data_IF_520565406267
#
_entry.id   IF_520565406267
#
_cell.length_a   1.000
_cell.length_b   1.000
_cell.length_c   1.000
_cell.angle_alpha   90.00
_cell.angle_beta   90.00
_cell.angle_gamma   90.00
#
_symmetry.space_group_name_H-M   'P 1'
#
loop_
_entity.id
_entity.type
_entity.pdbx_description
1 polymer ?
#
# COMPACT_ATOMS: atom_id res chain seq x y z
N UNK A 1 1.47 -15.29 27.02
CA UNK A 1 1.00 -14.39 26.34
C UNK A 1 1.06 -12.71 26.80
N UNK A 2 2.22 -12.09 26.20
CA UNK A 2 2.10 -10.55 26.62
C UNK A 2 0.71 -9.88 25.66
N UNK A 3 -0.04 -9.40 26.50
CA UNK A 3 -1.29 -8.50 26.20
C UNK A 3 -0.66 -7.57 25.18
N UNK A 4 -0.90 -7.96 23.79
CA UNK A 4 -0.23 -6.58 22.61
C UNK A 4 -0.78 -5.97 22.95
N UNK A 5 -0.13 -4.14 22.84
CA UNK A 5 -0.72 -3.34 22.98
C UNK A 5 -1.29 -2.45 21.60
N UNK A 6 -3.05 -2.38 22.23
CA UNK A 6 -3.44 -1.56 20.43
C UNK A 6 -3.19 0.04 20.35
N UNK A 7 -1.83 -0.26 20.13
CA UNK A 7 -1.68 1.43 19.89
C UNK A 7 -2.39 2.08 18.79
N UNK A 8 -2.94 1.77 17.51
CA UNK A 8 -3.89 2.31 16.34
C UNK A 8 -4.91 2.49 17.25
N UNK A 9 -5.70 1.47 17.61
CA UNK A 9 -6.94 1.63 18.27
C UNK A 9 -6.79 2.39 19.22
N UNK A 10 -5.84 2.50 19.87
CA UNK A 10 -5.40 4.33 20.98
C UNK A 10 -5.57 5.57 20.36
N UNK A 11 -4.75 5.18 19.27
CA UNK A 11 -4.63 6.43 18.38
C UNK A 11 -6.04 6.97 17.92
N UNK A 12 -7.00 5.87 17.40
CA UNK A 12 -7.86 6.41 16.76
C UNK A 12 -8.72 6.64 18.16
N UNK A 13 -9.00 6.24 19.02
CA UNK A 13 -9.89 6.53 20.56
C UNK A 13 -9.61 8.17 20.79
N UNK A 14 -8.25 8.42 21.12
CA UNK A 14 -8.23 9.83 21.26
C UNK A 14 -8.13 10.87 20.57
N UNK A 15 -7.81 10.53 19.16
CA UNK A 15 -8.17 11.15 18.03
C UNK A 15 -10.13 11.61 17.16
N UNK A 16 -10.78 10.12 17.63
CA UNK A 16 -11.94 10.61 17.53
C UNK A 16 -12.58 11.55 18.10
N UNK A 17 -12.28 11.55 19.84
CA UNK A 17 -12.76 11.31 21.07
C UNK A 17 -14.06 10.44 21.46
N UNK A 18 -14.01 9.34 20.81
CA UNK A 18 -14.75 7.93 21.17
C UNK A 18 -14.56 7.38 22.39
N UNK A 19 -13.04 7.56 23.05
CA UNK A 19 -12.72 6.71 24.02
C UNK A 19 -13.49 5.24 24.26
N UNK A 20 -13.92 5.28 25.65
CA UNK A 20 -13.98 3.51 25.73
C UNK A 20 -15.37 2.99 24.67
N UNK A 21 -15.94 4.24 24.47
CA UNK A 21 -17.29 3.83 23.20
C UNK A 21 -16.97 3.61 21.90
N UNK A 22 -15.16 3.25 21.43
CA UNK A 22 -14.91 2.90 20.04
C UNK A 22 -15.38 1.26 20.33
N UNK A 23 -16.20 1.48 19.27
CA UNK A 23 -16.77 0.13 18.89
C UNK A 23 -16.69 0.03 17.12
N UNK A 24 -16.66 -0.85 16.25
CA UNK A 24 -16.81 -0.40 14.54
C UNK A 24 -17.91 0.27 14.52
N UNK A 25 -19.28 0.51 14.75
CA UNK A 25 -20.67 0.49 14.58
C UNK A 25 -20.10 2.23 15.04
N UNK A 26 -19.68 2.52 16.36
CA UNK A 26 -19.67 4.02 16.62
C UNK A 26 -19.04 4.85 15.67
N UNK A 27 -17.22 4.09 15.32
CA UNK A 27 -16.54 4.88 14.64
C UNK A 27 -17.28 5.07 13.28
N UNK A 28 -17.46 3.88 12.50
CA UNK A 28 -18.69 4.27 11.54
C UNK A 28 -19.77 4.94 11.08
N UNK A 29 -20.47 5.32 12.40
CA UNK A 29 -21.20 6.37 12.56
C UNK A 29 -20.38 7.68 12.41
N UNK A 30 -19.40 7.96 13.64
CA UNK A 30 -18.60 9.25 13.38
C UNK A 30 -17.94 9.50 11.87
N UNK A 31 -17.35 8.50 11.48
CA UNK A 31 -16.58 8.61 9.74
C UNK A 31 -18.08 9.41 9.13
N UNK A 32 -18.74 8.26 9.11
CA UNK A 32 -20.14 8.95 8.15
C UNK A 32 -20.30 10.35 8.67
N UNK A 33 -20.28 10.85 9.36
CA UNK A 33 -20.52 12.37 10.03
C UNK A 33 -19.65 13.35 8.75
N UNK A 34 -17.92 12.88 9.21
CA UNK A 34 -16.88 13.27 9.19
C UNK A 34 -17.00 13.56 7.27
N UNK A 35 -17.19 12.47 6.31
CA UNK A 35 -17.06 12.70 5.55
C UNK A 35 -18.27 13.03 4.91
N UNK A 36 -19.52 13.28 5.38
CA UNK A 36 -20.56 14.35 5.02
C UNK A 36 -20.09 15.29 4.81
N UNK A 37 -19.42 15.90 6.15
CA UNK A 37 -19.11 17.36 6.48
C UNK A 37 -17.74 17.62 5.25
N UNK A 38 -16.90 16.71 5.20
CA UNK A 38 -16.04 16.71 3.77
C UNK A 38 -16.52 16.91 2.40
N UNK A 39 -17.43 15.93 2.47
CA UNK A 39 -18.50 16.48 0.65
C UNK A 39 -19.18 18.06 0.64
N UNK A 40 -19.47 18.23 1.47
CA UNK A 40 -19.99 20.01 1.79
C UNK A 40 -18.90 20.31 1.54
N UNK A 41 -17.81 20.39 2.14
CA UNK A 41 -16.65 21.42 2.21
C UNK A 41 -16.07 21.21 1.09
N UNK A 42 -15.76 20.07 0.52
CA UNK A 42 -15.14 19.74 -0.85
C UNK A 42 -16.32 20.65 -2.46
N UNK A 43 -17.49 20.36 -2.12
CA UNK A 43 -18.37 20.92 -2.99
C UNK A 43 -18.39 22.55 -3.28
N UNK A 44 -18.35 23.24 -1.79
CA UNK A 44 -18.25 25.04 -1.51
C UNK A 44 -16.47 25.03 -2.33
N UNK A 45 -15.08 24.36 -1.87
CA UNK A 45 -14.07 24.72 -2.04
C UNK A 45 -13.45 24.25 -3.53
N UNK A 46 -13.83 22.92 -4.12
CA UNK A 46 -13.25 22.38 -5.52
C UNK A 46 -13.80 22.55 -6.50
N UNK A 47 -13.84 22.49 -7.97
CA UNK A 47 -14.59 23.47 -8.94
C UNK A 47 -15.31 21.73 -9.38
N UNK A 48 -14.26 20.46 -8.89
CA UNK A 48 -14.47 19.32 -9.91
C UNK A 48 -15.77 18.46 -8.56
N UNK A 49 -15.85 18.95 -7.38
CA UNK A 49 -17.30 18.90 -6.31
C UNK A 49 -18.06 19.36 -6.75
N UNK A 50 -18.18 20.90 -7.06
CA UNK A 50 -18.98 21.85 -7.25
C UNK A 50 -19.50 21.36 -8.03
N UNK A 51 -18.90 21.09 -9.43
CA UNK A 51 -19.99 20.94 -10.84
C UNK A 51 -20.45 18.98 -10.41
N UNK A 52 -20.48 19.19 -9.75
CA UNK A 52 -21.22 17.56 -8.95
C UNK A 52 -21.80 17.37 -8.09
N UNK A 53 -22.33 18.70 -7.54
CA UNK A 53 -22.58 18.66 -6.05
C UNK A 53 -23.84 18.10 -5.88
N UNK A 54 -24.60 17.61 -6.82
CA UNK A 54 -26.01 17.12 -6.45
C UNK A 54 -26.17 15.69 -6.28
N UNK A 55 -25.09 15.19 -7.87
CA UNK A 55 -24.81 13.47 -7.07
C UNK A 55 -23.60 13.43 -6.00
N UNK A 56 -23.05 14.22 -5.29
CA UNK A 56 -22.47 14.05 -4.55
C UNK A 56 -23.55 14.36 -3.21
N UNK A 57 -23.84 15.31 -3.02
CA UNK A 57 -24.84 15.81 -1.89
C UNK A 57 -26.20 14.93 -1.53
N UNK A 58 -26.79 14.42 -2.78
CA UNK A 58 -28.29 13.76 -3.03
C UNK A 58 -27.83 13.02 -3.84
N UNK A 59 -27.60 11.77 -3.82
CA UNK A 59 -27.47 10.64 -5.21
C UNK A 59 -29.04 10.46 -5.32
N UNK A 60 -29.38 10.04 -6.72
CA UNK A 60 -30.51 9.29 -6.51
C UNK A 60 -30.26 7.84 -6.21
N UNK A 61 -31.48 7.42 -5.72
CA UNK A 61 -31.54 6.31 -5.58
C UNK A 61 -30.40 5.18 -5.78
N UNK A 62 -29.65 4.28 -5.77
CA UNK A 62 -28.86 3.27 -6.74
C UNK A 62 -28.42 3.78 -7.50
N UNK A 63 -27.72 5.20 -7.17
CA UNK A 63 -26.67 6.00 -7.50
C UNK A 63 -25.40 6.09 -6.77
N UNK A 64 -24.16 5.74 -7.22
CA UNK A 64 -23.03 6.17 -6.17
C UNK A 64 -22.31 6.93 -7.10
N UNK A 65 -21.76 7.92 -6.16
CA UNK A 65 -20.84 8.97 -6.02
C UNK A 65 -19.34 8.54 -5.99
N UNK A 66 -18.52 8.18 -7.29
CA UNK A 66 -17.25 7.66 -7.09
C UNK A 66 -16.31 9.07 -7.60
N UNK A 67 -15.16 8.70 -7.31
CA UNK A 67 -13.86 9.88 -8.50
C UNK A 67 -13.11 8.07 -8.39
N UNK A 68 -12.37 8.58 -9.85
CA UNK A 68 -11.57 7.65 -10.38
C UNK A 68 -10.10 8.13 -10.07
N UNK A 69 -8.79 7.81 -10.89
CA UNK A 69 -7.64 7.73 -10.85
C UNK A 69 -7.67 8.58 -12.31
N UNK A 70 -8.84 8.53 -13.31
CA UNK A 70 -8.74 9.57 -14.60
C UNK A 70 -9.45 10.52 -14.19
N UNK A 71 -10.49 10.93 -13.34
CA UNK A 71 -10.86 11.77 -13.26
C UNK A 71 -9.45 12.91 -12.40
N UNK A 72 -8.60 12.20 -11.65
CA UNK A 72 -7.69 13.52 -11.33
C UNK A 72 -6.67 13.54 -12.41
N UNK A 73 -6.47 12.54 -13.09
CA UNK A 73 -5.38 12.87 -14.16
C UNK A 73 -5.99 13.96 -15.42
N UNK A 74 -6.63 14.16 -15.74
CA UNK A 74 -7.66 15.30 -16.57
C UNK A 74 -7.34 16.50 -16.04
N UNK A 75 -7.96 16.19 -14.72
CA UNK A 75 -7.41 17.94 -14.11
C UNK A 75 -7.66 17.67 -12.83
N UNK A 76 -6.19 17.83 -12.50
CA UNK A 76 -5.67 17.23 -10.70
C UNK A 76 -5.57 18.88 -9.64
N UNK A 77 -5.81 19.98 -10.72
CA UNK A 77 -6.45 20.93 -9.99
C UNK A 77 -7.78 21.57 -9.66
N UNK A 78 -8.39 20.69 -10.12
CA UNK A 78 -9.67 21.03 -9.88
C UNK A 78 -9.89 20.41 -8.58
N UNK A 79 -9.52 19.63 -8.07
CA UNK A 79 -9.53 19.04 -6.62
C UNK A 79 -9.64 20.09 -5.09
N UNK A 80 -8.48 21.02 -5.82
CA UNK A 80 -7.82 21.70 -4.45
C UNK A 80 -9.13 22.48 -3.99
N UNK A 81 -9.23 22.17 -2.68
CA UNK A 81 -9.79 22.92 -2.02
C UNK A 81 -9.16 24.36 -1.09
N UNK A 82 -8.41 24.54 -1.46
CA UNK A 82 -7.38 25.73 -0.84
C UNK A 82 -6.38 26.15 -2.29
N UNK A 83 -5.86 27.63 -1.64
CA UNK A 83 -4.90 28.37 -2.55
C UNK A 83 -3.62 27.50 -2.63
N UNK A 84 -2.98 27.25 -4.06
CA UNK A 84 -1.96 26.73 -4.86
C UNK A 84 -0.85 27.13 -3.64
N UNK A 85 -0.94 28.02 -2.79
CA UNK A 85 0.20 28.79 -2.00
C UNK A 85 0.77 28.19 -0.24
N UNK A 86 -0.68 27.60 -0.20
CA UNK A 86 -0.49 26.47 0.85
C UNK A 86 -0.22 24.70 0.75
N UNK A 87 0.11 24.88 -0.13
CA UNK A 87 0.47 23.65 -1.29
C UNK A 87 2.03 22.98 -0.70
N UNK A 88 2.56 22.24 0.05
CA UNK A 88 3.26 21.85 0.58
C UNK A 88 4.39 21.32 -0.10
N UNK A 89 3.65 20.00 -0.62
CA UNK A 89 4.41 18.82 -1.61
C UNK A 89 3.13 18.37 -2.71
N UNK A 90 3.26 18.39 -4.09
CA UNK A 90 2.81 17.78 -5.72
C UNK A 90 3.61 16.54 -5.28
N UNK A 91 3.03 15.53 -5.40
CA UNK A 91 3.83 14.38 -6.04
C UNK A 91 3.15 13.60 -7.31
N UNK A 92 3.68 13.75 -7.84
CA UNK A 92 3.53 13.22 -9.50
C UNK A 92 3.72 11.95 -9.85
N UNK A 93 2.62 11.11 -9.91
CA UNK A 93 2.62 9.14 -10.18
C UNK A 93 2.80 9.27 -11.69
N UNK A 94 3.54 8.81 -12.16
CA UNK A 94 3.47 7.99 -13.79
C UNK A 94 2.91 7.17 -14.24
N UNK A 95 1.77 7.32 -15.36
CA UNK A 95 1.35 6.06 -15.57
C UNK A 95 2.16 4.73 -16.08
N UNK A 96 1.47 3.63 -16.48
CA UNK A 96 2.33 2.27 -16.57
C UNK A 96 2.65 2.67 -17.86
N UNK A 97 2.10 3.50 -19.12
CA UNK A 97 2.50 3.60 -20.34
C UNK A 97 2.70 4.59 -20.60
N UNK A 98 3.38 5.03 -21.91
CA UNK A 98 4.23 6.10 -22.05
C UNK A 98 2.98 7.18 -23.17
N UNK A 99 1.58 7.23 -23.05
CA UNK A 99 0.86 8.03 -23.57
C UNK A 99 -0.31 9.00 -22.52
N UNK A 100 -0.30 8.32 -21.53
CA UNK A 100 -1.06 8.73 -20.16
C UNK A 100 -0.27 9.98 -19.40
N UNK A 101 -1.59 11.19 -19.32
CA UNK A 101 -1.05 12.08 -18.56
C UNK A 101 -0.84 11.91 -16.67
N UNK A 102 0.79 12.07 -16.07
CA UNK A 102 0.55 11.61 -15.12
C UNK A 102 -0.46 12.04 -14.16
N UNK A 103 -0.86 11.54 -12.92
CA UNK A 103 -1.82 12.11 -11.80
C UNK A 103 -0.38 13.02 -10.71
N UNK A 104 -1.07 14.07 -10.25
CA UNK A 104 -0.79 14.74 -9.22
C UNK A 104 -1.57 14.75 -8.00
N UNK A 105 -1.18 14.61 -6.81
CA UNK A 105 -1.94 14.61 -5.77
C UNK A 105 -1.38 15.79 -4.77
N UNK A 106 -1.74 16.81 -4.35
CA UNK A 106 -1.29 17.86 -3.72
C UNK A 106 -1.78 17.98 -1.88
N UNK A 107 -0.91 17.91 -1.57
CA UNK A 107 -0.67 18.10 0.21
C UNK A 107 -0.46 19.11 0.80
N UNK A 108 -1.07 20.05 1.52
CA UNK A 108 -0.80 20.61 2.74
C UNK A 108 0.12 20.40 3.36
N UNK A 109 0.80 21.25 4.52
CA UNK A 109 1.73 20.29 5.58
C UNK A 109 1.01 19.98 6.53
N UNK A 110 -0.08 20.62 6.84
CA UNK A 110 -1.23 19.86 8.05
C UNK A 110 -1.44 18.67 7.49
N UNK A 111 -2.07 17.89 6.17
CA UNK A 111 -2.28 16.96 5.28
C UNK A 111 -1.04 15.87 5.67
N UNK A 112 0.14 16.41 5.41
CA UNK A 112 1.39 15.67 5.57
C UNK A 112 2.07 15.18 7.02
N UNK A 113 1.76 16.19 7.93
CA UNK A 113 2.11 15.82 9.23
C UNK A 113 0.87 14.84 10.21
N UNK A 114 -0.08 14.73 9.85
CA UNK A 114 -1.52 13.78 9.77
C UNK A 114 -0.98 12.22 9.48
N UNK A 115 -0.15 12.47 8.46
CA UNK A 115 0.65 11.44 8.31
C UNK A 115 1.46 10.52 9.51
N UNK A 116 2.19 11.82 9.28
CA UNK A 116 3.62 10.94 10.57
C UNK A 116 2.89 11.05 11.69
N UNK A 117 1.14 11.52 12.16
CA UNK A 117 0.56 11.00 13.49
C UNK A 117 0.25 9.53 13.03
N UNK A 118 0.11 9.55 12.36
CA UNK A 118 -0.20 8.05 12.21
C UNK A 118 0.68 6.87 12.14
N UNK A 119 1.90 7.06 11.33
CA UNK A 119 3.08 6.89 11.63
C UNK A 119 3.55 5.93 12.82
N UNK A 120 3.21 7.47 14.06
CA UNK A 120 3.60 7.48 14.95
C UNK A 120 3.65 5.80 16.09
N UNK A 121 1.93 5.89 16.21
CA UNK A 121 1.18 4.47 17.02
C UNK A 121 1.75 3.18 15.79
N UNK A 122 1.79 3.29 14.65
CA UNK A 122 1.98 2.09 13.64
C UNK A 122 3.16 1.72 13.73
N UNK A 123 4.45 2.36 13.70
CA UNK A 123 5.92 2.49 14.34
C UNK A 123 6.06 1.25 15.45
N UNK A 124 5.11 1.65 16.51
CA UNK A 124 5.30 1.15 18.06
C UNK A 124 4.68 -0.44 18.24
N UNK A 125 4.46 -0.67 16.99
CA UNK A 125 3.89 -2.41 17.23
C UNK A 125 5.79 -2.58 16.83
N UNK A 126 6.68 -2.45 16.32
CA UNK A 126 7.60 -3.00 15.84
C UNK A 126 8.86 -2.32 16.41
N UNK A 127 9.04 -1.24 17.50
CA UNK A 127 9.85 -0.27 17.52
C UNK A 127 10.03 0.58 19.49
N UNK A 128 11.03 0.33 19.73
CA UNK A 128 10.91 0.98 21.46
C UNK A 128 12.04 2.21 21.25
N UNK A 129 11.83 2.95 22.28
CA UNK A 129 12.44 3.98 22.36
C UNK A 129 13.98 3.63 22.54
N UNK A 130 15.07 4.58 21.86
CA UNK A 130 16.07 4.47 22.36
C UNK A 130 16.49 3.51 20.85
N UNK A 131 16.09 2.77 20.15
CA UNK A 131 15.94 2.06 19.17
C UNK A 131 16.44 2.62 17.67
N UNK A 132 17.46 2.41 17.04
CA UNK A 132 17.85 3.07 15.52
C UNK A 132 16.53 2.20 15.07
N UNK A 133 16.33 2.95 13.47
CA UNK A 133 15.24 2.65 12.65
C UNK A 133 16.44 3.35 11.21
N UNK A 134 16.82 1.96 10.28
CA UNK A 134 17.24 2.68 9.03
C UNK A 134 16.13 2.43 7.60
N UNK A 135 15.88 3.18 7.42
CA UNK A 135 14.81 3.58 6.51
C UNK A 135 15.33 3.44 5.09
N UNK A 136 15.06 2.58 3.83
CA UNK A 136 15.49 2.27 2.73
C UNK A 136 14.31 2.93 1.58
N UNK A 137 13.74 4.06 2.09
CA UNK A 137 12.61 4.55 1.00
C UNK A 137 12.69 5.88 0.81
N UNK A 138 11.88 6.79 0.08
CA UNK A 138 12.69 8.61 -1.12
C UNK A 138 12.47 8.71 0.40
N UNK A 139 13.65 9.93 0.86
CA UNK A 139 14.07 10.62 2.25
C UNK A 139 14.83 12.14 2.06
N UNK A 140 14.80 12.08 0.71
CA UNK A 140 15.59 13.55 0.44
C UNK A 140 14.83 14.91 0.50
N UNK A 141 13.45 14.87 1.10
CA UNK A 141 12.55 15.69 0.97
C UNK A 141 12.10 15.68 2.28
N UNK A 142 11.80 16.88 3.40
CA UNK A 142 11.24 16.81 4.45
C UNK A 142 9.96 15.84 4.40
N UNK A 143 9.19 15.59 3.30
CA UNK A 143 7.69 15.58 3.26
C UNK A 143 7.91 14.27 2.53
N UNK A 144 9.15 13.84 2.37
CA UNK A 144 9.15 12.19 1.97
C UNK A 144 8.84 11.30 2.43
N UNK A 145 8.87 10.13 2.38
CA UNK A 145 8.05 9.01 3.12
C UNK A 145 8.94 8.86 4.46
N UNK A 146 10.08 8.52 3.91
CA UNK A 146 11.21 8.54 4.88
C UNK A 146 11.83 9.90 5.67
N UNK A 147 11.22 10.90 5.22
CA UNK A 147 10.96 12.27 6.03
C UNK A 147 10.03 12.18 7.11
N UNK A 148 8.94 11.61 6.65
CA UNK A 148 7.90 11.65 7.94
C UNK A 148 7.65 10.96 8.53
N UNK A 149 8.64 9.63 8.57
CA UNK A 149 8.79 8.50 8.95
C UNK A 149 9.57 9.10 10.30
N UNK A 150 10.70 9.49 10.13
CA UNK A 150 11.59 10.06 11.14
C UNK A 150 10.96 11.41 11.76
N UNK A 151 9.89 12.05 11.76
CA UNK A 151 9.20 13.22 12.23
C UNK A 151 8.42 11.86 13.07
N UNK A 152 7.72 10.83 12.66
CA UNK A 152 7.88 10.16 13.64
C UNK A 152 7.81 9.29 14.90
N UNK A 153 9.18 8.56 14.27
CA UNK A 153 10.37 7.82 14.88
C UNK A 153 10.78 8.87 16.13
N UNK A 154 11.03 10.29 15.56
CA UNK A 154 11.47 11.53 17.03
C UNK A 154 10.46 11.47 17.98
N UNK A 155 9.36 11.55 17.89
CA UNK A 155 8.60 11.58 18.85
C UNK A 155 8.40 10.95 19.72
N UNK A 156 8.96 9.67 19.06
CA UNK A 156 9.05 8.08 20.05
C UNK A 156 10.52 8.24 20.36
N UNK A 157 11.68 8.65 20.66
CA UNK A 157 12.90 8.76 21.29
C UNK A 157 13.77 8.02 20.44
N UNK A 158 13.12 7.58 19.23
CA UNK A 158 14.01 6.52 18.43
C UNK A 158 14.70 7.46 17.41
N UNK A 159 15.85 6.66 17.08
CA UNK A 159 17.07 7.26 16.02
C UNK A 159 17.02 6.73 14.76
N UNK A 160 16.92 7.95 13.93
CA UNK A 160 16.73 7.65 11.75
C UNK A 160 17.27 7.79 11.62
N UNK A 161 17.92 6.58 10.39
CA UNK A 161 18.82 7.10 9.90
C UNK A 161 18.23 6.65 8.40
N UNK A 162 18.12 7.48 7.47
CA UNK A 162 17.30 7.83 6.42
C UNK A 162 18.15 7.50 5.10
N UNK A 163 18.60 6.01 4.55
CA UNK A 163 19.38 5.98 3.13
C UNK A 163 18.81 6.14 1.63
N UNK A 164 17.55 5.68 1.52
CA UNK A 164 16.92 6.37 0.48
C UNK A 164 16.95 4.43 -0.30
N UNK A 165 16.12 4.82 -1.85
CA UNK A 165 16.32 3.24 -2.06
C UNK A 165 17.80 2.70 -2.55
N UNK A 166 17.31 1.24 -2.31
CA UNK A 166 19.11 0.39 -2.11
C UNK A 166 19.36 0.63 -3.95
N UNK A 167 20.25 1.01 -4.04
CA UNK A 167 21.22 1.00 -5.42
C UNK A 167 22.39 0.28 -5.38
N UNK A 168 23.11 0.62 -4.51
CA UNK A 168 24.60 -0.37 -3.85
C UNK A 168 24.35 -0.95 -2.68
N UNK A 169 24.26 -2.51 -3.03
CA UNK A 169 24.04 -3.27 -2.03
C UNK A 169 25.18 -3.27 -0.56
N UNK A 170 26.34 -2.69 -1.09
CA UNK A 170 27.49 -2.93 -0.08
C UNK A 170 27.09 -1.80 0.97
N UNK A 171 26.87 -0.47 -0.04
CA UNK A 171 26.28 1.02 1.29
C UNK A 171 25.06 0.97 1.60
N UNK A 172 24.18 -0.02 1.19
CA UNK A 172 22.76 -0.39 1.59
C UNK A 172 23.47 -1.33 3.24
N UNK A 173 23.99 -2.14 3.20
CA UNK A 173 24.84 -3.09 3.82
C UNK A 173 25.00 -1.99 5.00
N UNK A 174 26.53 -0.99 4.73
CA UNK A 174 26.66 -0.51 5.93
C UNK A 174 25.75 0.80 6.63
N UNK A 175 24.31 0.66 5.48
CA UNK A 175 23.56 2.02 6.68
C UNK A 175 22.77 0.57 7.08
N UNK A 176 22.30 -0.12 7.07
CA UNK A 176 21.72 -1.25 8.29
C UNK A 176 22.59 -1.85 9.23
N UNK A 177 23.88 -1.98 9.14
CA UNK A 177 24.38 -2.34 10.42
C UNK A 177 23.74 -1.52 11.92
N UNK A 178 23.77 -2.39 12.70
CA UNK A 178 23.48 -1.67 14.36
C UNK A 178 21.89 -1.35 14.20
N UNK A 179 21.31 -1.26 12.85
CA UNK A 179 19.50 -0.95 12.92
C UNK A 179 19.03 -2.05 13.50
N UNK A 180 17.79 -1.58 14.82
CA UNK A 180 16.95 -2.18 15.45
C UNK A 180 15.96 -2.64 14.25
N UNK A 181 15.48 -1.69 13.53
CA UNK A 181 14.58 -1.94 12.12
C UNK A 181 14.72 -1.59 11.02
N UNK A 182 14.69 -2.24 9.92
CA UNK A 182 14.22 -2.34 8.72
C UNK A 182 13.35 -1.79 8.10
N UNK A 183 13.38 -0.36 7.11
CA UNK A 183 12.08 -0.36 6.62
C UNK A 183 12.50 -0.02 5.18
N UNK A 184 11.58 -0.67 4.52
CA UNK A 184 12.15 -1.01 2.81
C UNK A 184 10.96 -1.78 1.96
N UNK A 185 11.46 -1.69 0.28
CA UNK A 185 10.54 -1.85 -0.26
C UNK A 185 11.01 -3.62 -0.29
N UNK A 186 9.76 -4.94 -0.20
CA UNK A 186 9.80 -5.62 -0.29
C UNK A 186 11.51 -6.97 -1.14
N UNK A 187 11.15 -6.54 -2.63
CA UNK A 187 11.86 -6.94 -3.25
C UNK A 187 13.42 -6.89 -3.07
N UNK A 188 13.79 -5.14 -2.56
CA UNK A 188 15.15 -4.75 -2.36
C UNK A 188 15.67 -5.28 -0.89
N UNK A 189 14.34 -5.35 -0.01
CA UNK A 189 14.68 -6.02 1.53
C UNK A 189 15.37 -7.37 1.04
N UNK A 190 14.47 -8.44 0.21
CA UNK A 190 15.24 -9.92 0.03
C UNK A 190 16.32 -9.48 -0.55
N UNK A 191 16.85 -8.48 -1.36
CA UNK A 191 18.44 -8.96 -1.95
C UNK A 191 19.06 -8.49 -1.11
N UNK A 192 18.84 -7.42 -0.40
CA UNK A 192 19.77 -7.20 0.73
C UNK A 192 19.76 -8.18 1.91
N UNK A 193 18.80 -8.67 2.33
CA UNK A 193 19.28 -10.24 3.29
C UNK A 193 20.00 -11.07 2.66
N UNK A 194 20.00 -11.92 1.35
CA UNK A 194 20.79 -12.50 0.57
C UNK A 194 22.47 -11.60 0.12
N UNK A 195 22.72 -10.35 0.11
CA UNK A 195 24.33 -9.77 0.16
C UNK A 195 24.40 -9.64 1.73
N UNK A 196 23.62 -9.42 2.43
CA UNK A 196 24.00 -9.21 4.43
C UNK A 196 23.69 -10.28 5.32
N UNK A 197 23.64 -11.36 5.02
CA UNK A 197 22.68 -12.66 5.91
C UNK A 197 23.44 -12.57 7.12
N UNK A 198 24.44 -11.36 7.87
CA UNK A 198 25.24 -11.78 8.74
C UNK A 198 24.09 -10.17 9.60
N UNK A 199 23.18 -9.54 9.07
CA UNK A 199 22.83 -8.31 10.03
C UNK A 199 21.58 -9.21 10.63
N UNK A 200 21.38 -8.65 11.60
CA UNK A 200 20.27 -9.35 12.89
C UNK A 200 19.63 -7.84 13.15
N UNK A 201 18.88 -7.26 12.01
CA UNK A 201 18.02 -6.30 12.96
C UNK A 201 16.52 -7.42 13.76
N UNK A 202 15.63 -6.75 14.83
CA UNK A 202 14.60 -7.36 15.37
C UNK A 202 13.00 -7.47 14.64
N UNK A 203 13.30 -6.50 13.81
CA UNK A 203 11.67 -6.55 12.87
C UNK A 203 12.24 -5.26 11.39
N UNK A 204 11.18 -5.83 10.39
CA UNK A 204 11.36 -5.05 9.66
C UNK A 204 10.19 -4.80 8.77
N UNK A 205 9.61 -3.49 8.27
CA UNK A 205 8.29 -3.06 8.14
C UNK A 205 9.12 -3.39 6.51
N UNK A 206 7.84 -3.80 6.03
CA UNK A 206 7.31 -4.01 4.49
C UNK A 206 6.90 -2.86 3.77
N UNK A 207 6.98 -2.65 3.09
CA UNK A 207 6.20 -1.33 2.16
C UNK A 207 6.41 -1.12 0.95
N UNK A 208 5.32 0.21 0.33
CA UNK A 208 5.50 0.78 -1.04
C UNK A 208 5.88 -0.38 -2.29
N UNK A 209 5.22 -1.73 -1.82
CA UNK A 209 4.82 -2.77 -2.91
C UNK A 209 3.61 -4.07 -2.39
N UNK A 210 3.34 -4.85 -3.57
CA UNK A 210 2.61 -6.04 -3.05
C UNK A 210 3.94 -6.86 -2.14
N UNK A 211 3.53 -7.55 -1.06
CA UNK A 211 4.87 -8.27 0.05
C UNK A 211 4.48 -9.72 -0.03
N UNK A 212 5.29 -10.40 -1.00
CA UNK A 212 5.09 -11.57 -1.20
C UNK A 212 5.12 -12.73 0.22
N UNK A 213 4.52 -13.92 0.40
CA UNK A 213 4.35 -14.23 1.70
C UNK A 213 5.92 -15.03 1.50
N UNK A 214 6.45 -15.58 0.59
CA UNK A 214 7.49 -15.89 0.43
C UNK A 214 9.04 -14.91 0.55
N UNK A 215 8.59 -13.43 -0.08
CA UNK A 215 9.80 -12.49 0.70
C UNK A 215 9.71 -12.71 2.61
N UNK A 216 8.51 -12.46 3.17
CA UNK A 216 8.57 -12.34 4.69
C UNK A 216 9.38 -13.79 5.36
N UNK A 217 8.98 -15.02 4.43
CA UNK A 217 9.51 -16.16 5.32
C UNK A 217 11.29 -16.33 4.86
N UNK A 218 11.39 -15.63 4.02
CA UNK A 218 13.07 -16.12 3.10
C UNK A 218 13.64 -14.66 4.25
N UNK A 219 13.22 -13.29 4.22
CA UNK A 219 13.62 -12.43 5.55
C UNK A 219 13.65 -12.69 7.03
N UNK A 220 12.65 -13.88 7.42
CA UNK A 220 12.50 -14.25 8.86
C UNK A 220 13.70 -15.41 8.79
N UNK A 221 13.72 -15.93 7.74
CA UNK A 221 15.05 -17.47 8.16
C UNK A 221 16.37 -16.95 8.02
N UNK A 222 16.43 -15.58 7.23
CA UNK A 222 18.16 -14.95 7.45
C UNK A 222 18.09 -14.37 7.98
N UNK A 223 17.31 -13.47 8.61
CA UNK A 223 17.90 -12.49 9.58
C UNK A 223 17.34 -12.87 10.95
N UNK A 224 16.72 -13.91 11.04
CA UNK A 224 15.93 -14.05 12.55
C UNK A 224 14.84 -13.07 13.15
N UNK A 225 13.94 -12.55 11.87
CA UNK A 225 13.73 -11.09 12.56
C UNK A 225 12.15 -11.15 12.24
N UNK A 226 11.19 -10.54 12.42
CA UNK A 226 9.73 -10.48 12.77
C UNK A 226 9.70 -9.38 11.61
N UNK A 227 8.42 -9.66 10.64
CA UNK A 227 8.49 -8.99 9.77
C UNK A 227 7.37 -8.79 9.58
N UNK A 228 6.71 -7.27 9.71
CA UNK A 228 5.55 -6.29 9.19
C UNK A 228 5.34 -5.71 8.26
N UNK A 229 3.88 -5.72 7.68
CA UNK A 229 3.14 -4.58 6.55
C UNK A 229 2.52 -3.69 6.58
N UNK A 230 2.56 -2.89 5.97
CA UNK A 230 1.77 -1.63 5.64
C UNK A 230 1.16 -1.92 4.30
N UNK A 231 0.23 -1.37 4.11
CA UNK A 231 -0.75 -0.78 2.87
C UNK A 231 -0.69 0.46 3.53
N UNK A 232 -0.73 0.92 1.95
CA UNK A 232 -1.09 2.45 1.59
C UNK A 232 -0.56 3.05 0.12
N UNK A 233 -1.14 3.84 0.24
CA UNK A 233 -1.01 4.56 -1.46
C UNK A 233 -0.38 6.07 -1.48
N UNK A 234 -0.13 6.80 -2.23
CA UNK A 234 -0.21 7.95 -2.31
C UNK A 234 -1.08 8.79 -2.01
N UNK A 235 -2.37 8.32 -2.66
CA UNK A 235 -3.62 8.98 -2.51
C UNK A 235 -4.35 8.80 -1.38
N UNK A 236 -3.77 8.08 -0.30
CA UNK A 236 -3.99 8.37 1.13
C UNK A 236 -3.04 8.93 1.81
N UNK A 237 -2.18 9.65 1.02
CA UNK A 237 -1.57 10.17 2.16
C UNK A 237 -0.27 9.59 2.51
N UNK A 238 0.43 7.95 1.67
CA UNK A 238 1.31 7.52 2.13
C UNK A 238 0.88 6.46 3.37
N UNK A 239 -0.67 6.69 4.33
CA UNK A 239 -0.33 5.75 5.69
C UNK A 239 -1.69 5.57 5.36
N UNK A 240 -2.33 4.01 4.78
CA UNK A 240 -3.79 3.29 5.05
C UNK A 240 -3.75 2.38 5.84
N UNK A 241 -2.91 1.04 6.44
CA UNK A 241 -2.68 0.68 7.35
C UNK A 241 -1.23 -0.19 7.55
N UNK A 242 -1.53 -0.86 8.87
CA UNK A 242 -0.08 -1.72 9.39
C UNK A 242 -0.47 -2.59 9.99
N UNK A 243 0.22 -3.66 9.87
CA UNK A 243 -0.54 -4.78 10.78
C UNK A 243 0.22 -4.52 12.54
N UNK A 244 -0.18 -5.31 13.36
CA UNK A 244 0.13 -5.35 14.70
C UNK A 244 0.91 -7.07 14.26
N UNK A 245 1.72 -7.30 15.51
CA UNK A 245 2.17 -8.42 15.96
C UNK A 245 1.23 -9.97 16.14
N UNK A 246 0.39 -9.70 15.20
CA UNK A 246 -0.48 -10.98 15.13
C UNK A 246 -0.98 -11.28 13.86
N UNK A 247 -0.10 -10.63 13.19
CA UNK A 247 -0.10 -10.53 11.68
C UNK A 247 -1.11 -11.45 10.63
N UNK A 248 -2.18 -10.64 11.08
CA UNK A 248 -3.56 -10.71 10.78
C UNK A 248 -4.18 -9.80 9.65
N UNK A 249 -4.09 -8.80 8.88
CA UNK A 249 -4.13 -7.85 8.36
C UNK A 249 -3.51 -6.40 8.73
N UNK A 250 -4.68 -5.93 8.34
CA UNK A 250 -3.77 -4.30 8.55
C UNK A 250 -4.85 -3.33 9.35
N UNK A 251 -4.18 -2.51 10.18
CA UNK A 251 -5.22 -1.98 11.19
C UNK A 251 -5.22 -0.67 10.65
N UNK A 252 -6.07 0.45 10.06
CA UNK A 252 -6.15 0.94 9.31
C UNK A 252 -6.59 2.62 10.43
N UNK A 253 -5.96 3.54 9.28
CA UNK A 253 -6.15 5.03 9.57
C UNK A 253 -7.68 5.17 9.63
N UNK A 254 -8.40 5.09 10.75
CA UNK A 254 -9.43 4.99 10.39
C UNK A 254 -9.81 6.39 11.40
N UNK A 255 -9.57 7.13 11.71
CA UNK A 255 -9.33 8.53 12.02
C UNK A 255 -9.32 9.68 11.22
N UNK A 256 -8.73 9.37 9.95
CA UNK A 256 -8.67 10.31 9.25
C UNK A 256 -9.14 9.76 7.60
N UNK A 257 -9.36 8.41 7.58
CA UNK A 257 -9.82 7.56 6.86
C UNK A 257 -11.01 6.98 6.61
N UNK A 258 -12.01 6.76 5.78
CA UNK A 258 -13.32 6.05 5.54
C UNK A 258 -12.75 5.13 4.33
N UNK A 259 -12.74 3.44 4.71
CA UNK A 259 -12.54 2.43 4.14
C UNK A 259 -13.66 1.58 3.73
N UNK A 260 -13.83 1.47 2.36
CA UNK A 260 -15.21 0.55 2.12
C UNK A 260 -14.73 -0.31 1.14
N UNK A 261 -15.57 -1.40 1.12
CA UNK A 261 -15.72 -2.35 -0.19
C UNK A 261 -16.88 -2.50 -1.03
N UNK A 262 -16.41 -2.47 -1.98
CA UNK A 262 -17.66 -2.35 -2.73
C UNK A 262 -17.38 -3.70 -3.95
N UNK A 263 -18.60 -3.84 -4.31
CA UNK A 263 -18.76 -4.92 -6.24
C UNK A 263 -18.51 -3.74 -6.93
N UNK A 264 -17.21 -4.18 -7.59
CA UNK A 264 -16.81 -3.44 -8.92
C UNK A 264 -17.60 -3.23 -10.10
N UNK A 265 -18.88 -3.60 -10.15
CA UNK A 265 -19.81 -3.48 -11.42
C UNK A 265 -20.76 -2.60 -10.92
N UNK A 266 -21.23 -3.02 -9.82
CA UNK A 266 -22.65 -2.09 -9.34
C UNK A 266 -22.11 -1.27 -8.07
N UNK A 267 -21.09 -1.32 -7.90
CA UNK A 267 -20.84 -0.12 -6.74
C UNK A 267 -21.48 -0.59 -5.27
N UNK A 268 -21.95 -0.45 -5.11
CA UNK A 268 -22.80 -1.58 -3.51
C UNK A 268 -21.82 -2.05 -2.89
N UNK A 269 -21.92 -1.81 -1.60
CA UNK A 269 -21.08 -1.99 -0.81
C UNK A 269 -20.98 -3.58 -0.55
N UNK A 270 -20.58 -4.60 -0.04
CA UNK A 270 -20.23 -6.12 0.36
C UNK A 270 -20.20 -6.51 1.54
N UNK A 271 -20.89 -7.56 2.37
CA UNK A 271 -20.80 -7.71 3.23
C UNK A 271 -19.12 -7.91 3.60
N UNK A 272 -18.54 -7.71 5.08
CA UNK A 272 -17.25 -8.33 5.49
C UNK A 272 -17.10 -9.92 5.32
N UNK A 273 -15.84 -9.45 5.07
CA UNK A 273 -15.22 -11.12 4.51
C UNK A 273 -15.36 -11.20 2.83
N UNK A 274 -16.23 -10.58 2.29
CA UNK A 274 -16.15 -10.88 0.60
C UNK A 274 -15.22 -10.05 -0.08
N UNK A 275 -15.02 -10.09 -0.93
CA UNK A 275 -13.97 -9.80 -1.71
C UNK A 275 -14.59 -8.53 -2.56
N UNK A 276 -14.22 -7.30 -3.10
CA UNK A 276 -14.16 -6.42 -3.40
C UNK A 276 -13.25 -5.44 -3.74
N UNK A 277 -13.90 -4.01 -4.69
CA UNK A 277 -13.05 -3.34 -4.87
C UNK A 277 -12.78 -2.22 -3.77
N UNK A 278 -11.44 -1.89 -3.13
CA UNK A 278 -10.95 -1.12 -1.92
C UNK A 278 -11.52 0.32 -2.54
N UNK A 279 -12.75 1.12 -1.62
CA UNK A 279 -12.88 2.54 -2.00
C UNK A 279 -12.33 3.27 -0.19
N UNK A 280 -11.86 4.42 -0.47
CA UNK A 280 -11.76 5.25 0.46
C UNK A 280 -12.32 6.14 0.03
N UNK A 281 -12.42 7.56 1.30
CA UNK A 281 -13.13 8.60 1.63
C UNK A 281 -11.46 9.31 2.62
N UNK A 282 -10.76 10.25 1.74
CA UNK A 282 -9.81 10.94 2.92
C UNK A 282 -10.82 12.25 3.67
N UNK A 283 -11.51 12.58 4.39
CA UNK A 283 -11.99 13.08 4.78
C UNK A 283 -11.88 14.12 5.76
N UNK A 284 -10.15 13.97 6.39
CA UNK A 284 -9.50 14.76 7.57
C UNK A 284 -8.65 15.72 6.37
N UNK A 285 -8.38 15.23 5.16
CA UNK A 285 -7.67 15.95 4.35
C UNK A 285 -8.05 17.28 4.27
N UNK A 286 -8.17 18.44 4.06
CA UNK A 286 -8.36 19.56 3.87
C UNK A 286 -7.45 20.49 1.99
N UNK A 287 -6.37 20.09 2.25
CA UNK A 287 -6.06 20.27 0.79
C UNK A 287 -6.31 20.29 -0.70
N UNK A 288 -6.84 18.29 -0.89
CA UNK A 288 -7.24 17.90 -1.88
C UNK A 288 -7.78 16.37 -1.29
N UNK A 289 -9.44 17.11 -0.51
CA UNK A 289 -9.72 15.53 -0.11
C UNK A 289 -10.00 14.54 -1.22
N UNK A 290 -9.53 13.70 -1.12
CA UNK A 290 -10.06 12.69 -1.78
C UNK A 290 -12.00 11.83 -1.32
N UNK A 291 -12.93 12.05 -1.99
CA UNK A 291 -14.12 11.32 -1.45
C UNK A 291 -14.22 9.94 -2.14
N UNK A 292 -14.61 8.88 -1.93
CA UNK A 292 -15.49 7.83 -2.28
C UNK A 292 -14.20 7.67 -3.86
N UNK A 293 -13.22 7.37 -3.32
CA UNK A 293 -12.01 7.44 -4.27
C UNK A 293 -11.77 5.89 -5.18
N UNK A 294 -12.48 5.09 -5.90
CA UNK A 294 -11.94 3.82 -6.15
C UNK A 294 -10.41 3.51 -6.52
N UNK A 295 -9.91 3.20 -5.84
CA UNK A 295 -8.07 2.66 -5.75
C UNK A 295 -7.99 1.74 -7.11
N UNK A 296 -8.73 0.63 -7.31
CA UNK A 296 -8.71 -0.42 -8.46
C UNK A 296 -8.15 -1.41 -7.44
N UNK A 297 -7.82 -1.64 -6.34
CA UNK A 297 -7.47 -2.36 -5.20
C UNK A 297 -8.28 -3.94 -5.04
N UNK A 298 -8.19 -4.93 -5.46
CA UNK A 298 -9.19 -5.92 -4.30
C UNK A 298 -9.09 -6.32 -2.96
N UNK A 299 -9.35 -5.70 -2.13
CA UNK A 299 -10.02 -6.22 -0.64
C UNK A 299 -10.31 -6.74 -0.14
N UNK A 300 -11.19 -7.22 1.07
CA UNK A 300 -11.97 -7.23 1.97
C UNK A 300 -11.54 -6.99 3.43
N UNK A 301 -12.74 -7.03 4.30
CA UNK A 301 -12.48 -6.63 5.79
C UNK A 301 -12.27 -8.21 6.16
N UNK A 302 -10.96 -8.40 7.09
CA UNK A 302 -11.02 -9.57 7.37
C UNK A 302 -12.02 -10.50 8.52
N UNK A 303 -12.89 -11.14 8.17
CA UNK A 303 -14.24 -11.52 8.94
C UNK A 303 -13.66 -12.05 10.32
N UNK A 304 -12.94 -12.59 11.02
CA UNK A 304 -12.49 -12.52 12.53
C UNK A 304 -11.90 -11.49 13.14
N UNK A 305 -12.19 -11.15 14.06
CA UNK A 305 -11.30 -10.30 15.67
C UNK A 305 -10.02 -10.90 15.44
N UNK A 306 -9.03 -9.53 15.68
CA UNK A 306 -7.61 -9.73 15.81
C UNK A 306 -7.18 -10.44 17.03
N UNK A 307 -6.50 -11.15 17.24
CA UNK A 307 -5.37 -11.31 17.50
C UNK A 307 -5.04 -10.83 18.97
N UNK A 308 -4.59 -9.39 18.56
CA UNK A 308 -4.48 -8.56 19.36
C UNK A 308 -5.38 -7.71 20.76
N UNK A 309 -6.33 -8.38 20.76
CA UNK A 309 -7.96 -8.02 21.19
C UNK A 309 -8.40 -6.40 20.44
N UNK A 310 -7.57 -6.43 19.39
CA UNK A 310 -8.00 -4.67 18.43
C UNK A 310 -9.43 -5.08 18.37
N UNK A 311 -10.42 -3.81 18.55
CA UNK A 311 -11.98 -3.91 18.35
C UNK A 311 -12.38 -3.83 16.91
N UNK A 312 -11.51 -2.93 16.41
CA UNK A 312 -12.17 -2.56 14.90
C UNK A 312 -11.68 -3.29 14.07
N UNK A 313 -12.61 -3.59 12.61
CA UNK A 313 -12.27 -4.39 11.52
C UNK A 313 -10.79 -3.95 10.87
N UNK A 314 -10.18 -4.91 10.25
CA UNK A 314 -8.95 -5.10 9.33
C UNK A 314 -9.15 -5.06 8.01
N UNK A 315 -8.54 -4.26 7.52
CA UNK A 315 -8.12 -4.70 5.81
C UNK A 315 -7.75 -6.18 5.73
N UNK A 316 -8.03 -6.84 5.01
CA UNK A 316 -6.77 -8.65 4.77
C UNK A 316 -5.59 -8.33 3.59
N UNK A 317 -4.87 -8.62 3.35
CA UNK A 317 -3.86 -8.30 2.56
C UNK A 317 -4.52 -8.19 1.23
N UNK A 318 -4.58 -6.41 0.89
CA UNK A 318 -5.00 -6.68 -0.52
C UNK A 318 -4.37 -7.61 -1.67
N UNK A 319 -4.78 -7.90 -2.62
CA UNK A 319 -4.61 -9.14 -4.10
C UNK A 319 -4.21 -8.06 -4.91
N UNK A 320 -4.37 -7.15 -5.24
CA UNK A 320 -3.56 -6.46 -6.37
C UNK A 320 -4.17 -5.65 -6.76
N UNK A 321 -4.57 -4.85 -8.27
CA UNK A 321 -5.01 -3.81 -9.16
C UNK A 321 -6.06 -4.97 -10.08
N UNK A 322 -7.16 -4.59 -9.80
CA UNK A 322 -8.37 -5.16 -11.33
C UNK A 322 -7.60 -5.00 -12.59
N UNK A 323 -7.43 -3.99 -12.88
CA UNK A 323 -7.07 -3.62 -14.43
C UNK A 323 -5.36 -4.14 -14.58
N UNK A 324 -4.84 -4.54 -13.28
CA UNK A 324 -3.24 -5.62 -13.64
C UNK A 324 -3.74 -6.76 -13.92
N UNK A 325 -5.24 -7.46 -13.38
CA UNK A 325 -5.24 -8.81 -13.43
C UNK A 325 -5.58 -9.00 -15.24
N UNK A 326 -5.31 -10.07 -15.78
CA UNK A 326 -5.66 -10.34 -17.45
C UNK A 326 -5.92 -11.85 -17.46
N UNK A 327 -7.13 -11.69 -17.81
CA UNK A 327 -7.82 -13.06 -17.92
C UNK A 327 -7.66 -13.58 -19.46
N UNK A 328 -7.37 -15.37 -18.89
CA UNK A 328 -6.79 -15.86 -20.18
C UNK A 328 -8.15 -17.01 -20.92
N UNK A 329 -7.90 -17.24 -22.10
CA UNK A 329 -8.84 -17.64 -22.71
C UNK A 329 -9.58 -18.74 -21.99
N UNK A 330 -8.89 -19.56 -20.99
CA UNK A 330 -9.33 -20.94 -20.45
C UNK A 330 -10.36 -20.44 -19.30
N UNK A 331 -10.18 -19.04 -19.11
CA UNK A 331 -11.41 -18.62 -17.87
C UNK A 331 -10.09 -18.18 -16.52
N UNK A 332 -9.28 -18.82 -16.58
CA UNK A 332 -7.88 -18.13 -15.53
C UNK A 332 -7.52 -16.95 -15.57
N UNK A 333 -7.33 -16.76 -14.39
CA UNK A 333 -6.73 -14.87 -14.41
C UNK A 333 -5.02 -15.08 -13.62
N UNK A 334 -4.00 -14.16 -14.42
CA UNK A 334 -3.18 -14.16 -14.04
C UNK A 334 -3.06 -12.51 -13.66
N UNK A 335 -2.27 -12.37 -12.70
CA UNK A 335 -1.51 -10.89 -11.77
C UNK A 335 -0.29 -10.72 -11.62
N UNK A 336 0.47 -9.62 -11.68
CA UNK A 336 1.85 -9.29 -11.34
C UNK A 336 1.87 -10.38 -9.36
N UNK A 337 0.77 -9.97 -9.10
CA UNK A 337 1.16 -10.51 -7.44
C UNK A 337 0.70 -12.15 -7.26
N UNK A 338 0.51 -12.68 -8.29
CA UNK A 338 -0.07 -14.05 -7.88
C UNK A 338 1.47 -14.27 -8.87
N UNK A 339 2.25 -13.75 -9.73
CA UNK A 339 3.55 -14.23 -10.10
C UNK A 339 4.70 -14.15 -8.90
N UNK A 340 4.49 -13.20 -8.15
CA UNK A 340 5.44 -12.39 -7.34
C UNK A 340 5.30 -14.08 -6.17
N UNK A 341 4.08 -14.44 -5.98
CA UNK A 341 3.75 -15.25 -5.17
C UNK A 341 4.57 -16.86 -5.46
N UNK A 342 4.60 -17.07 -6.63
CA UNK A 342 5.39 -18.51 -7.27
C UNK A 342 6.83 -18.04 -7.26
N UNK A 343 7.08 -16.70 -7.89
CA UNK A 343 8.19 -16.83 -8.48
C UNK A 343 9.74 -16.58 -7.67
N UNK A 344 8.96 -14.96 -6.31
CA UNK A 344 9.75 -15.21 -5.35
C UNK A 344 9.64 -16.27 -4.50
N UNK A 345 9.17 -17.13 -4.42
CA UNK A 345 9.25 -18.59 -3.67
C UNK A 345 10.37 -19.56 -3.95
N UNK A 346 10.49 -19.64 -5.25
CA UNK A 346 12.22 -20.46 -5.15
C UNK A 346 13.53 -19.71 -5.00
N UNK A 347 14.15 -19.98 -5.10
CA UNK A 347 15.76 -19.92 -4.52
C UNK A 347 16.15 -19.63 -5.95
N UNK A 348 17.10 -18.91 -6.15
CA UNK A 348 17.81 -18.20 -7.00
C UNK A 348 16.77 -17.19 -7.89
N UNK A 349 15.84 -16.83 -7.50
CA UNK A 349 15.11 -15.70 -8.26
C UNK A 349 14.98 -14.31 -7.57
N UNK A 350 16.03 -13.84 -7.60
CA UNK A 350 16.48 -12.28 -7.30
C UNK A 350 15.29 -11.09 -7.51
N UNK A 351 15.04 -11.42 -8.93
CA UNK A 351 13.82 -9.89 -9.55
C UNK A 351 13.34 -10.12 -10.76
N UNK A 352 12.45 -10.23 -11.09
CA UNK A 352 11.96 -10.42 -13.10
C UNK A 352 11.20 -9.57 -13.42
N UNK A 353 10.78 -9.35 -14.72
CA UNK A 353 10.16 -8.75 -15.62
C UNK A 353 9.22 -9.99 -16.56
N UNK A 354 7.64 -9.81 -16.28
CA UNK A 354 7.06 -10.56 -17.03
C UNK A 354 6.55 -9.65 -18.48
N UNK A 355 6.17 -10.61 -19.37
CA UNK A 355 5.27 -9.85 -20.40
C UNK A 355 4.50 -11.27 -21.13
N UNK A 356 3.25 -10.69 -21.22
CA UNK A 356 2.40 -11.69 -21.53
C UNK A 356 1.73 -11.03 -22.90
N UNK A 357 1.41 -11.88 -24.48
CA UNK A 357 1.17 -12.26 -25.45
C UNK A 357 -0.19 -13.03 -24.92
N UNK A 358 -1.66 -12.77 -25.78
CA UNK A 358 -2.67 -13.38 -25.55
C UNK A 358 -2.76 -14.04 -26.73
N UNK A 359 -2.03 -13.81 -28.22
CA UNK A 359 -2.98 -14.15 -29.50
C UNK A 359 -1.42 -14.79 -30.49
N UNK A 360 -1.81 -15.85 -30.93
CA UNK A 360 -2.89 -16.75 -30.90
C UNK A 360 -2.63 -17.70 -29.35
N UNK A 361 -1.73 -17.95 -28.82
CA UNK A 361 -1.99 -18.82 -27.81
C UNK A 361 -1.17 -17.82 -26.77
N UNK A 362 -1.78 -18.00 -25.05
CA UNK A 362 -1.11 -17.22 -24.49
C UNK A 362 0.47 -17.47 -23.95
N UNK A 363 1.34 -16.91 -24.32
CA UNK A 363 2.87 -16.89 -24.20
C UNK A 363 2.94 -15.76 -22.89
N UNK A 364 3.49 -16.42 -22.03
CA UNK A 364 4.21 -15.65 -20.85
C UNK A 364 5.78 -15.61 -20.95
N UNK A 365 6.43 -14.24 -20.69
CA UNK A 365 7.70 -14.05 -21.52
C UNK A 365 8.03 -13.61 -19.94
N UNK A 366 9.48 -14.39 -19.65
CA UNK A 366 9.56 -13.68 -18.31
C UNK A 366 11.42 -13.36 -18.32
N UNK A 367 12.06 -12.35 -18.00
CA UNK A 367 13.29 -12.36 -17.63
C UNK A 367 13.83 -12.25 -16.02
N UNK A 368 14.55 -13.05 -15.85
CA UNK A 368 14.62 -13.72 -14.19
C UNK A 368 15.92 -12.87 -14.43
N UNK A 369 16.61 -12.56 -13.33
CA UNK A 369 17.55 -11.88 -12.72
C UNK A 369 17.75 -12.51 -11.13
N UNK A 370 18.89 -13.47 -11.66
CA UNK A 370 18.89 -14.53 -10.73
C UNK A 370 19.78 -15.68 -11.15
N UNK A 371 20.14 -17.19 -10.63
CA UNK A 371 20.79 -17.98 -11.03
C UNK A 371 19.79 -19.29 -11.20
N UNK A 372 17.81 -19.52 -11.04
CA UNK A 372 17.21 -20.13 -10.89
C UNK A 372 17.20 -20.98 -12.55
N UNK A 373 16.90 -22.12 -12.29
CA UNK A 373 16.84 -22.66 -13.36
C UNK A 373 15.38 -22.75 -14.10
N UNK A 374 15.34 -22.10 -15.38
CA UNK A 374 14.36 -22.37 -16.29
C UNK A 374 13.25 -23.17 -15.94
N UNK A 375 13.45 -24.66 -16.20
CA UNK A 375 12.93 -25.46 -16.02
C UNK A 375 12.02 -25.55 -14.78
N UNK A 376 12.59 -25.40 -13.84
CA UNK A 376 11.77 -25.18 -12.44
C UNK A 376 10.99 -24.45 -12.36
N UNK A 377 11.30 -22.85 -12.87
CA UNK A 377 10.39 -22.24 -12.67
C UNK A 377 9.08 -22.24 -13.96
N UNK A 378 8.98 -22.95 -14.89
CA UNK A 378 8.33 -23.42 -15.84
C UNK A 378 7.56 -24.54 -15.05
N UNK A 379 7.78 -25.70 -14.75
CA UNK A 379 6.68 -26.34 -14.23
C UNK A 379 6.44 -25.34 -12.97
N UNK A 380 6.71 -24.64 -12.34
CA UNK A 380 6.13 -23.97 -10.81
C UNK A 380 5.21 -23.41 -11.45
N UNK A 381 5.30 -22.67 -12.75
CA UNK A 381 3.92 -21.87 -13.43
C UNK A 381 3.03 -22.61 -14.41
N UNK A 382 3.21 -23.55 -14.77
CA UNK A 382 2.53 -24.47 -14.92
C UNK A 382 1.57 -25.12 -14.06
N UNK A 383 2.35 -25.47 -12.90
CA UNK A 383 1.26 -26.41 -11.92
C UNK A 383 -0.13 -24.96 -12.17
N UNK A 384 0.42 -24.05 -12.00
CA UNK A 384 -0.92 -22.75 -11.57
C UNK A 384 -1.38 -21.96 -12.29
N UNK A 385 -0.77 -22.32 -14.20
CA UNK A 385 -1.90 -22.00 -15.53
C UNK A 385 -1.38 -22.81 -16.23
N UNK A 386 -1.52 -24.27 -16.69
CA UNK A 386 -1.77 -25.11 -17.43
C UNK A 386 -1.70 -24.59 -18.62
N UNK A 387 -2.55 -23.48 -18.90
CA UNK A 387 -2.55 -23.35 -20.23
C UNK A 387 -1.61 -21.91 -20.75
N UNK A 388 -0.57 -22.18 -20.41
CA UNK A 388 0.42 -20.83 -20.86
C UNK A 388 1.71 -21.51 -21.63
N UNK A 389 2.00 -21.00 -22.58
CA UNK A 389 3.07 -21.39 -23.51
C UNK A 389 4.41 -20.26 -22.35
N UNK A 390 5.22 -20.76 -21.89
CA UNK A 390 6.29 -20.03 -20.91
C UNK A 390 7.48 -20.40 -21.27
N UNK A 391 8.47 -18.80 -21.29
CA UNK A 391 9.40 -18.31 -22.19
C UNK A 391 10.21 -17.54 -21.44
N UNK A 392 11.08 -18.81 -20.56
CA UNK A 392 12.09 -17.77 -19.67
C UNK A 392 13.74 -17.65 -20.21
N UNK A 393 14.03 -16.28 -19.58
CA UNK A 393 14.96 -15.79 -20.45
C UNK A 393 16.23 -15.38 -18.89
N UNK A 394 17.61 -15.48 -18.71
CA UNK A 394 18.15 -14.75 -17.61
C UNK A 394 18.30 -13.85 -18.33
N UNK A 395 18.26 -12.58 -17.30
CA UNK A 395 19.14 -10.95 -17.75
C UNK A 395 18.69 -10.12 -16.74
N UNK A 396 19.47 -9.04 -16.41
CA UNK A 396 19.13 -8.05 -15.89
C UNK A 396 18.03 -7.25 -16.05
N UNK A 397 17.15 -7.04 -14.56
CA UNK A 397 15.77 -6.73 -14.67
C UNK A 397 15.69 -4.85 -14.71
N UNK A 398 15.54 -3.80 -14.92
CA UNK A 398 15.29 -3.12 -14.54
C UNK A 398 14.10 -2.68 -13.49
N UNK A 399 15.08 -2.78 -12.41
CA UNK A 399 14.36 -2.06 -11.17
C UNK A 399 13.51 -0.49 -10.90
N UNK A 400 12.02 -1.10 -11.49
CA UNK A 400 10.83 -0.21 -11.43
C UNK A 400 10.31 -0.21 -10.06
N UNK A 401 9.80 0.93 -9.26
CA UNK A 401 9.10 1.18 -8.02
C UNK A 401 7.79 0.25 -8.08
N UNK A 402 6.97 0.00 -9.39
CA UNK A 402 6.39 -1.03 -9.38
C UNK A 402 6.27 -2.08 -10.55
N UNK A 403 6.44 -3.22 -10.01
CA UNK A 403 5.99 -4.60 -10.81
C UNK A 403 5.06 -4.50 -11.68
N UNK A 404 4.66 -5.15 -12.74
CA UNK A 404 3.51 -5.11 -13.27
C UNK A 404 3.39 -6.07 -14.97
N UNK A 405 2.51 -7.04 -15.40
CA UNK A 405 2.84 -7.82 -16.41
C UNK A 405 2.48 -6.38 -18.07
N UNK A 406 3.80 -6.50 -18.36
CA UNK A 406 3.46 -5.72 -19.88
C UNK A 406 2.62 -6.59 -20.79
N UNK A 407 1.82 -6.00 -21.25
CA UNK A 407 0.70 -6.82 -22.62
C UNK A 407 1.46 -6.24 -24.35
N UNK A 408 1.96 -7.46 -24.98
CA UNK A 408 2.22 -7.20 -25.87
C UNK A 408 0.91 -7.25 -26.39
N UNK A 409 0.58 -6.47 -28.06
CA UNK A 409 0.12 -7.10 -29.14
C UNK A 409 -0.08 -7.87 -30.10
#
# INVERSE_FOLDING_TARGET
MKKQEQYVDNWIRERTGLGSALTAENLRAWQQERVREAEIYAAEHAAFYRDRKEALLSPEPGQHFFITAEDIRRRPEDFLCVSPKKIARIITIPTSGSTGRPKRIFFTEEDLMATADFFTPGMAYMTEPGQLVTVFMEGEQVYSIGGLLRIALERREISTRVHGFVHDLKEAEQAAQGADCLVGVPGQMALLAEAAPKLRPKTVLLSGDYVPQSVVRRLESIWECEVFQHWGMTETGYGGGVECGAHCGYHLRDADLMIEIIHPETGESVPNGTWGEVVFSAFARKGMPLLHYRTGDIGRFCPDTCGCGGVLPRLDKVMGRIENTIFLHNGDAISIHQLDEVLFALDGVHDYAAKLKQNPEATLSLTIEGDADPDMITEFIHKKWSGLEIRVNSGIVERKRKRSIVREK
#
